data_IF_297383180331
#
_entry.id   IF_297383180331
#
_cell.length_a   1.000
_cell.length_b   1.000
_cell.length_c   1.000
_cell.angle_alpha   90.00
_cell.angle_beta   90.00
_cell.angle_gamma   90.00
#
_symmetry.space_group_name_H-M   'P 1'
#
loop_
_entity.id
_entity.type
_entity.pdbx_description
1 polymer ?
#
# COMPACT_ATOMS: atom_id res chain seq x y z
N UNK A 1 -29.84 -88.06 -24.28
CA UNK A 1 -28.56 -88.86 -23.32
C UNK A 1 -28.12 -87.51 -22.53
N UNK A 2 -28.03 -87.45 -21.59
CA UNK A 2 -28.04 -86.14 -20.09
C UNK A 2 -26.38 -86.56 -19.94
N UNK A 3 -25.61 -85.48 -19.95
CA UNK A 3 -24.76 -84.90 -19.09
C UNK A 3 -24.69 -84.11 -17.91
N UNK A 4 -25.32 -83.68 -16.71
CA UNK A 4 -25.21 -83.02 -15.64
C UNK A 4 -23.68 -83.04 -15.07
N UNK A 5 -22.90 -81.63 -15.19
CA UNK A 5 -22.32 -81.55 -13.59
C UNK A 5 -21.75 -79.90 -13.51
N UNK A 6 -21.97 -79.36 -12.89
CA UNK A 6 -21.49 -77.95 -11.98
C UNK A 6 -20.37 -77.97 -11.53
N UNK A 7 -19.67 -76.95 -11.22
CA UNK A 7 -18.80 -75.88 -10.74
C UNK A 7 -18.66 -74.49 -10.66
N UNK A 8 -19.81 -73.71 -9.60
CA UNK A 8 -19.43 -72.44 -9.19
C UNK A 8 -17.84 -72.14 -9.03
N UNK A 9 -17.52 -71.04 -9.70
CA UNK A 9 -16.69 -69.83 -9.36
C UNK A 9 -17.02 -68.87 -8.84
N UNK A 10 -16.53 -68.24 -7.99
CA UNK A 10 -16.92 -67.04 -6.94
C UNK A 10 -16.47 -65.68 -7.79
N UNK A 11 -17.52 -65.13 -7.77
CA UNK A 11 -17.59 -63.43 -8.38
C UNK A 11 -16.70 -62.92 -7.53
N UNK A 12 -15.93 -62.40 -7.15
CA UNK A 12 -15.10 -61.04 -6.51
C UNK A 12 -14.94 -59.99 -7.48
N UNK A 13 -15.34 -59.04 -7.34
CA UNK A 13 -16.26 -57.56 -7.59
C UNK A 13 -15.58 -56.39 -7.91
N UNK A 14 -14.62 -56.46 -9.06
CA UNK A 14 -13.92 -54.88 -8.94
C UNK A 14 -14.45 -54.28 -9.99
N UNK A 15 -15.57 -53.23 -9.81
CA UNK A 15 -16.29 -52.23 -10.63
C UNK A 15 -15.51 -51.30 -10.86
N UNK A 16 -14.87 -51.53 -12.48
CA UNK A 16 -14.15 -50.15 -12.86
C UNK A 16 -15.51 -48.86 -13.47
N UNK A 17 -15.84 -48.18 -12.26
CA UNK A 17 -16.65 -47.19 -12.23
C UNK A 17 -15.70 -46.22 -13.57
N UNK A 18 -16.67 -46.36 -14.74
CA UNK A 18 -16.43 -45.15 -15.78
C UNK A 18 -17.18 -43.79 -15.27
N UNK A 19 -16.17 -42.66 -14.85
CA UNK A 19 -17.48 -41.58 -14.63
C UNK A 19 -17.18 -40.66 -16.25
N UNK A 20 -18.40 -40.24 -16.26
CA UNK A 20 -18.48 -39.71 -17.78
C UNK A 20 -17.58 -37.97 -17.55
N UNK A 21 -17.36 -37.65 -18.69
CA UNK A 21 -16.76 -36.12 -18.77
C UNK A 21 -18.34 -35.56 -19.13
N UNK A 22 -18.56 -34.64 -17.58
CA UNK A 22 -19.10 -33.38 -17.86
C UNK A 22 -18.13 -32.33 -18.16
N UNK A 23 -18.46 -31.87 -19.07
CA UNK A 23 -17.78 -30.50 -19.89
C UNK A 23 -17.61 -29.49 -18.74
N UNK A 24 -17.39 -29.12 -17.40
CA UNK A 24 -17.48 -28.10 -16.52
C UNK A 24 -16.88 -26.53 -17.47
N UNK A 25 -17.99 -26.04 -18.08
CA UNK A 25 -17.69 -24.88 -18.74
C UNK A 25 -17.73 -24.36 -17.27
N UNK A 26 -16.09 -23.90 -16.82
CA UNK A 26 -15.59 -23.11 -16.20
C UNK A 26 -15.92 -21.61 -16.30
N UNK A 27 -16.82 -21.10 -16.24
CA UNK A 27 -17.35 -19.44 -16.70
C UNK A 27 -16.15 -19.13 -15.89
N UNK A 28 -14.94 -18.48 -16.58
CA UNK A 28 -14.52 -17.62 -15.89
C UNK A 28 -15.50 -16.29 -15.84
N UNK A 29 -15.49 -16.07 -14.39
CA UNK A 29 -16.01 -14.41 -14.46
C UNK A 29 -14.73 -13.15 -14.31
N UNK A 30 -14.52 -12.99 -15.61
CA UNK A 30 -13.72 -11.56 -15.74
C UNK A 30 -14.57 -10.65 -14.70
N UNK A 31 -13.99 -10.34 -13.90
CA UNK A 31 -14.42 -9.33 -12.82
C UNK A 31 -14.57 -8.08 -13.84
N UNK A 32 -15.76 -7.87 -14.55
CA UNK A 32 -15.51 -6.19 -15.34
C UNK A 32 -16.20 -5.43 -14.25
N UNK A 33 -14.59 -4.49 -13.85
CA UNK A 33 -14.62 -3.66 -13.21
C UNK A 33 -15.42 -2.71 -14.19
N UNK A 34 -16.87 -2.45 -14.35
CA UNK A 34 -17.28 -1.24 -15.29
C UNK A 34 -17.38 -0.31 -14.26
N UNK A 35 -17.11 0.72 -14.99
CA UNK A 35 -16.96 2.11 -14.34
C UNK A 35 -17.97 2.53 -14.09
N UNK A 36 -18.85 2.23 -12.74
CA UNK A 36 -19.31 2.97 -11.59
C UNK A 36 -18.42 4.17 -11.51
N UNK A 37 -18.44 5.18 -11.74
CA UNK A 37 -18.34 6.76 -11.81
C UNK A 37 -18.92 7.63 -10.35
N UNK A 38 -19.63 6.59 -9.40
CA UNK A 38 -20.06 6.33 -8.24
C UNK A 38 -19.26 5.33 -7.24
N UNK A 39 -18.50 4.54 -7.60
CA UNK A 39 -17.36 3.62 -6.50
C UNK A 39 -16.25 4.78 -6.29
N UNK A 40 -16.31 5.47 -5.93
CA UNK A 40 -15.11 6.38 -5.32
C UNK A 40 -14.66 5.63 -4.32
N UNK A 41 -13.27 5.15 -4.61
CA UNK A 41 -12.79 4.13 -3.63
C UNK A 41 -13.25 3.85 -2.45
N UNK A 42 -13.45 2.71 -2.05
CA UNK A 42 -14.09 2.59 -0.51
C UNK A 42 -13.50 2.96 0.39
N UNK A 43 -12.22 3.46 0.17
CA UNK A 43 -11.26 4.21 0.54
C UNK A 43 -11.05 5.55 0.03
N UNK A 44 -11.43 6.29 0.62
CA UNK A 44 -11.51 7.89 0.08
C UNK A 44 -9.73 8.59 0.10
N UNK A 45 -9.27 7.56 1.59
CA UNK A 45 -7.35 8.19 0.97
C UNK A 45 -7.04 8.45 -0.08
N UNK A 46 -7.53 7.01 -0.78
CA UNK A 46 -6.80 6.79 -2.43
C UNK A 46 -6.76 7.68 -3.51
N UNK A 47 -5.90 7.86 -4.27
CA UNK A 47 -5.52 8.98 -5.16
C UNK A 47 -4.35 9.71 -5.19
N UNK A 48 -4.07 10.38 -5.51
CA UNK A 48 -2.99 11.38 -6.19
C UNK A 48 -3.03 12.86 -4.83
N UNK A 49 -1.90 13.68 -4.00
CA UNK A 49 -2.30 14.46 -3.30
C UNK A 49 -0.82 15.56 -3.54
N UNK A 50 -1.23 16.94 -3.41
CA UNK A 50 0.08 17.83 -3.31
C UNK A 50 -0.06 18.24 -2.14
N UNK A 51 1.21 17.94 -1.18
CA UNK A 51 1.59 17.96 -0.14
C UNK A 51 2.28 19.13 0.31
N UNK A 52 1.69 20.20 1.32
CA UNK A 52 3.35 20.65 1.82
C UNK A 52 3.34 20.47 3.59
N UNK A 53 4.52 20.16 3.45
CA UNK A 53 5.36 19.71 4.58
C UNK A 53 6.01 20.07 5.24
N UNK A 54 6.04 20.34 6.65
CA UNK A 54 6.80 21.10 7.47
C UNK A 54 7.19 20.36 8.51
N UNK A 55 8.70 20.17 8.23
CA UNK A 55 9.92 20.13 9.49
C UNK A 55 9.54 20.71 11.00
N UNK A 56 9.72 19.70 12.11
CA UNK A 56 9.24 20.45 13.28
C UNK A 56 10.08 19.34 14.74
N UNK A 57 10.24 20.29 15.34
CA UNK A 57 10.77 19.75 16.76
C UNK A 57 9.62 19.16 17.14
N UNK A 58 10.45 17.55 17.82
CA UNK A 58 9.34 16.96 18.32
C UNK A 58 8.92 17.35 19.91
N UNK A 59 9.55 17.83 20.58
CA UNK A 59 9.47 18.42 21.52
C UNK A 59 8.87 19.54 22.00
N UNK A 60 9.10 20.63 21.40
CA UNK A 60 8.63 22.10 21.33
C UNK A 60 7.59 22.37 19.95
N UNK A 61 7.48 21.85 19.08
CA UNK A 61 6.59 21.92 17.68
C UNK A 61 7.51 23.15 17.11
N UNK A 62 7.98 23.52 17.39
CA UNK A 62 8.64 24.90 16.69
C UNK A 62 9.46 24.10 15.27
N UNK A 63 9.36 24.78 14.11
CA UNK A 63 9.87 24.75 12.79
C UNK A 63 11.31 24.89 12.84
N UNK A 64 11.67 23.71 12.16
CA UNK A 64 13.05 23.37 12.02
C UNK A 64 14.29 23.87 10.42
N UNK A 65 12.92 24.05 9.37
CA UNK A 65 13.53 24.54 8.13
C UNK A 65 12.29 24.81 7.48
N UNK A 66 12.59 25.90 6.33
CA UNK A 66 11.22 25.96 5.48
C UNK A 66 10.21 24.71 5.01
N UNK A 67 9.16 25.17 4.96
CA UNK A 67 8.68 24.41 4.39
C UNK A 67 8.25 24.18 2.94
N UNK A 68 8.07 22.50 2.44
CA UNK A 68 8.60 22.24 0.86
C UNK A 68 7.52 21.40 0.55
N UNK A 69 7.23 21.29 -0.47
CA UNK A 69 6.39 20.94 -1.54
C UNK A 69 6.59 19.44 -1.85
N UNK A 70 5.33 18.33 -2.10
CA UNK A 70 5.69 17.45 -2.49
C UNK A 70 5.00 16.50 -3.17
N UNK A 71 4.71 15.62 -3.93
CA UNK A 71 3.72 14.44 -4.00
C UNK A 71 3.40 13.46 -3.78
N UNK A 72 2.21 12.92 -3.00
CA UNK A 72 1.91 11.72 -2.49
C UNK A 72 0.51 10.96 -3.22
N UNK A 73 0.89 9.64 -3.69
CA UNK A 73 0.05 8.71 -4.15
C UNK A 73 -0.48 7.54 -2.86
N UNK A 74 -1.66 7.37 -2.86
CA UNK A 74 -1.68 6.25 -2.07
C UNK A 74 -2.78 5.10 -3.03
N UNK A 75 -2.50 3.89 -3.22
CA UNK A 75 -2.52 3.22 -4.08
C UNK A 75 -3.99 1.94 -3.37
N UNK A 76 -4.86 1.96 -4.34
CA UNK A 76 -5.84 1.03 -3.96
C UNK A 76 -5.18 -0.24 -3.72
N UNK A 77 -5.00 -1.00 -2.40
CA UNK A 77 -4.26 -2.35 -2.14
C UNK A 77 -2.97 -1.89 -1.20
N UNK A 78 -3.54 -0.30 -0.15
CA UNK A 78 -2.04 0.19 0.93
C UNK A 78 -1.02 0.46 0.68
N UNK A 79 -0.30 0.44 -0.57
CA UNK A 79 0.79 1.04 -0.60
C UNK A 79 0.86 2.27 -1.35
N UNK A 80 2.05 2.87 -0.89
CA UNK A 80 2.38 4.12 -1.43
C UNK A 80 3.36 4.91 -2.04
N UNK A 81 3.28 5.76 -2.88
CA UNK A 81 4.66 6.22 -4.11
C UNK A 81 4.51 7.89 -3.31
N UNK A 82 6.26 8.50 -3.11
CA UNK A 82 6.12 9.84 -2.81
C UNK A 82 7.18 10.62 -3.73
N UNK A 83 7.34 11.56 -4.21
CA UNK A 83 8.28 12.37 -3.83
C UNK A 83 7.86 13.66 -3.72
N UNK A 84 9.06 14.08 -2.21
CA UNK A 84 9.22 15.76 -1.84
C UNK A 84 10.34 16.58 -2.76
N UNK A 85 10.55 17.65 -2.58
CA UNK A 85 11.51 18.64 -3.18
C UNK A 85 12.36 19.02 -1.66
N UNK A 86 12.31 18.31 -0.99
CA UNK A 86 13.00 18.86 0.64
C UNK A 86 14.29 19.58 0.29
N UNK A 87 14.81 20.63 0.80
CA UNK A 87 16.20 20.83 0.52
C UNK A 87 16.79 20.69 1.47
N UNK A 88 16.64 20.15 2.72
CA UNK A 88 17.73 19.40 3.19
C UNK A 88 18.11 17.82 2.88
N UNK A 89 17.50 17.55 2.07
CA UNK A 89 17.82 16.23 1.52
C UNK A 89 17.45 16.04 -0.05
N UNK A 90 18.33 16.99 -0.71
CA UNK A 90 17.40 17.44 -2.05
C UNK A 90 18.10 15.87 -2.69
N UNK A 91 19.00 15.15 -2.61
CA UNK A 91 19.04 13.92 -3.65
C UNK A 91 18.38 12.55 -2.95
N UNK A 92 17.94 12.18 -3.55
CA UNK A 92 17.06 10.83 -2.81
C UNK A 92 15.99 10.05 -3.90
N UNK A 93 15.97 9.12 -3.65
CA UNK A 93 15.24 8.16 -4.46
C UNK A 93 13.69 8.69 -3.93
N UNK A 94 12.37 8.49 -4.87
CA UNK A 94 11.36 8.17 -4.78
C UNK A 94 10.60 7.29 -3.41
N UNK A 95 10.17 7.73 -2.79
CA UNK A 95 9.67 7.22 -1.07
C UNK A 95 8.59 6.01 -1.88
N UNK A 96 8.39 4.49 -0.93
CA UNK A 96 7.49 3.90 -1.12
C UNK A 96 7.39 3.31 0.11
N UNK A 97 5.94 3.19 0.39
CA UNK A 97 5.24 2.91 1.88
C UNK A 97 4.06 1.75 1.52
N UNK A 98 3.76 1.97 2.55
CA UNK A 98 2.28 1.27 3.04
C UNK A 98 1.38 2.59 3.95
N UNK A 99 0.29 2.18 3.67
CA UNK A 99 -0.90 2.68 4.36
C UNK A 99 -1.65 1.60 4.63
N UNK A 100 -2.51 2.52 5.98
CA UNK A 100 -3.87 1.58 6.06
C UNK A 100 -5.25 2.20 6.89
N UNK A 101 -6.17 2.68 6.90
CA UNK A 101 -7.39 3.06 7.52
C UNK A 101 -7.52 2.14 9.20
N UNK A 102 -7.30 3.28 9.86
CA UNK A 102 -7.42 2.84 11.15
C UNK A 102 -8.49 2.11 11.96
N UNK A 103 -9.77 2.60 11.15
CA UNK A 103 -11.29 2.36 11.69
C UNK A 103 -11.63 3.85 11.81
N UNK A 104 -12.66 3.70 11.27
CA UNK A 104 -13.34 4.95 10.99
C UNK A 104 -13.46 5.45 9.79
N UNK A 105 -14.13 6.65 9.24
CA UNK A 105 -14.03 6.80 8.03
C UNK A 105 -13.08 8.08 8.20
N UNK A 106 -11.98 8.47 8.80
CA UNK A 106 -11.26 9.97 8.80
C UNK A 106 -10.13 9.31 9.36
N UNK A 107 -9.36 8.61 9.65
CA UNK A 107 -8.00 8.32 10.45
C UNK A 107 -7.13 7.66 9.89
N UNK A 108 -6.04 7.32 9.40
CA UNK A 108 -5.45 6.65 8.63
C UNK A 108 -3.51 6.52 8.77
N UNK A 109 -2.95 5.61 9.20
CA UNK A 109 -1.33 5.70 9.50
C UNK A 109 -0.73 5.22 7.98
N UNK A 110 0.25 6.06 7.84
CA UNK A 110 0.98 5.58 6.90
C UNK A 110 2.50 5.63 6.96
N UNK A 111 3.35 4.86 6.33
CA UNK A 111 4.29 4.69 6.45
C UNK A 111 5.16 4.55 5.42
N UNK A 112 6.54 5.56 4.80
CA UNK A 112 6.87 5.02 3.68
C UNK A 112 8.94 5.40 4.50
N UNK A 113 9.59 4.95 3.45
CA UNK A 113 10.85 5.10 2.67
C UNK A 113 12.15 5.54 1.62
N UNK A 114 12.78 6.00 1.91
CA UNK A 114 13.62 6.39 0.32
C UNK A 114 14.96 6.52 1.02
N UNK A 115 15.87 6.48 -0.28
CA UNK A 115 17.16 6.24 0.06
C UNK A 115 17.64 7.69 0.09
N UNK A 116 18.64 8.89 0.91
CA UNK A 116 19.06 9.59 0.40
C UNK A 116 20.51 9.68 -0.15
N UNK A 117 21.15 10.42 -0.90
CA UNK A 117 21.93 10.31 -1.42
C UNK A 117 22.74 11.41 -1.50
N UNK A 118 24.02 11.22 -1.34
CA UNK A 118 24.93 12.45 -1.83
C UNK A 118 24.85 12.95 -3.01
N UNK A 119 25.43 14.60 -3.05
CA UNK A 119 25.35 14.87 -4.48
C UNK A 119 25.87 14.05 -6.19
N UNK A 120 26.75 13.61 -5.55
CA UNK A 120 27.65 12.44 -6.57
C UNK A 120 26.71 11.55 -7.06
N UNK A 121 25.50 10.83 -6.25
CA UNK A 121 24.36 9.92 -6.23
C UNK A 121 24.86 8.44 -5.27
N UNK A 122 25.99 9.24 -4.25
CA UNK A 122 26.39 8.00 -3.64
C UNK A 122 24.91 7.62 -2.32
N UNK A 123 24.99 6.25 -2.23
CA UNK A 123 23.65 6.16 -0.61
C UNK A 123 24.16 6.81 0.19
N UNK A 124 23.86 7.80 0.99
CA UNK A 124 24.20 7.99 2.29
C UNK A 124 23.16 6.97 3.55
N UNK A 125 21.82 6.72 3.26
CA UNK A 125 21.45 6.32 4.59
C UNK A 125 20.00 5.64 3.61
N UNK A 126 18.63 5.55 4.93
CA UNK A 126 17.84 5.24 4.75
C UNK A 126 16.67 6.43 5.43
N UNK A 127 16.02 7.21 4.96
CA UNK A 127 14.87 7.77 5.48
C UNK A 127 13.73 6.83 6.07
N UNK A 128 13.24 7.03 6.92
CA UNK A 128 12.13 6.20 7.36
C UNK A 128 10.46 7.36 8.04
N UNK A 129 9.68 7.79 7.44
CA UNK A 129 8.93 8.46 8.05
C UNK A 129 7.15 8.07 8.04
N UNK A 130 6.77 8.24 9.34
CA UNK A 130 5.42 7.24 9.82
C UNK A 130 4.74 8.64 10.40
N UNK A 131 3.36 8.52 9.50
CA UNK A 131 2.45 9.90 10.02
C UNK A 131 1.12 8.86 10.25
N UNK A 132 0.23 9.79 10.87
CA UNK A 132 -1.16 9.68 11.25
C UNK A 132 -1.85 10.98 10.70
N UNK A 133 -2.70 10.28 9.84
CA UNK A 133 -3.54 10.85 8.73
C UNK A 133 -5.05 11.36 9.00
N UNK A 134 -5.65 12.70 9.07
CA UNK A 134 -6.96 12.72 9.43
C UNK A 134 -7.56 13.74 7.52
N UNK A 135 -8.25 13.44 7.76
CA UNK A 135 -9.36 13.26 6.23
C UNK A 135 -10.53 12.83 6.59
N UNK A 136 -11.36 14.64 6.71
CA UNK A 136 -12.89 14.67 6.99
C UNK A 136 -14.08 13.73 6.04
N UNK A 137 -14.86 13.21 5.94
CA UNK A 137 -15.69 12.10 5.21
C UNK A 137 -16.08 12.87 3.72
N UNK A 138 -16.27 14.24 3.67
CA UNK A 138 -16.64 14.72 2.45
C UNK A 138 -15.22 15.98 1.93
N UNK A 139 -14.22 15.86 2.45
CA UNK A 139 -12.84 16.67 2.42
C UNK A 139 -12.12 16.00 1.04
N UNK A 140 -11.65 17.22 0.42
CA UNK A 140 -10.53 17.15 -0.58
C UNK A 140 -9.13 17.67 -0.26
N UNK A 141 -8.91 18.25 1.19
CA UNK A 141 -7.66 18.69 2.03
C UNK A 141 -7.69 17.42 3.47
N UNK A 142 -6.63 17.07 3.27
CA UNK A 142 -6.08 16.86 4.52
C UNK A 142 -5.04 16.33 5.94
N UNK A 143 -4.75 16.91 7.07
CA UNK A 143 -3.55 16.82 7.88
C UNK A 143 -2.86 15.50 7.84
N UNK A 144 -1.80 15.76 8.47
CA UNK A 144 -1.08 14.72 8.68
C UNK A 144 0.02 14.93 9.77
N UNK A 145 0.65 14.56 10.73
CA UNK A 145 1.49 14.88 11.67
C UNK A 145 2.47 13.41 11.94
N UNK A 146 3.47 13.09 12.61
CA UNK A 146 4.25 12.36 12.87
C UNK A 146 5.68 12.44 12.66
N UNK A 147 6.64 11.50 12.65
CA UNK A 147 7.98 11.37 12.80
C UNK A 147 8.58 10.96 11.65
N UNK A 148 10.03 11.37 11.62
CA UNK A 148 10.90 11.11 10.20
C UNK A 148 12.55 10.54 11.44
N UNK A 149 12.90 9.34 10.77
CA UNK A 149 14.71 9.32 11.10
C UNK A 149 15.41 8.64 9.96
N UNK A 150 16.28 9.45 10.05
CA UNK A 150 17.74 8.88 8.70
C UNK A 150 18.50 8.22 9.35
N UNK A 151 18.60 6.71 9.26
CA UNK A 151 19.94 6.13 9.58
C UNK A 151 21.27 5.62 8.15
N UNK A 152 21.66 5.69 8.40
CA UNK A 152 23.24 4.98 7.86
C UNK A 152 22.62 3.46 7.47
N UNK A 153 22.96 2.96 7.06
CA UNK A 153 23.19 1.59 6.70
C UNK A 153 24.06 0.22 7.42
N UNK A 154 24.93 1.05 8.64
CA UNK A 154 24.88 0.76 9.81
C UNK A 154 24.13 0.93 11.01
N UNK A 155 22.91 1.24 10.46
CA UNK A 155 22.20 1.68 12.02
C UNK A 155 22.10 2.79 12.79
N UNK A 156 23.21 3.59 12.64
CA UNK A 156 23.58 4.77 13.02
C UNK A 156 22.56 5.91 12.60
N UNK A 157 22.00 6.76 13.51
CA UNK A 157 21.16 7.46 13.41
C UNK A 157 22.03 9.15 13.20
N UNK A 158 21.56 9.51 11.85
CA UNK A 158 21.99 11.01 11.22
C UNK A 158 20.84 11.92 11.48
N UNK A 159 20.12 11.65 11.60
CA UNK A 159 18.79 12.94 11.61
C UNK A 159 17.48 12.45 12.24
N UNK A 160 16.56 12.86 12.99
CA UNK A 160 15.53 12.64 13.50
C UNK A 160 14.33 13.92 13.38
N UNK A 161 13.61 13.47 13.58
CA UNK A 161 12.52 15.02 14.41
C UNK A 161 11.45 14.58 13.68
N UNK A 162 10.09 15.29 13.79
CA UNK A 162 8.78 15.14 13.73
C UNK A 162 8.29 16.11 11.82
N UNK A 163 7.16 16.31 11.73
CA UNK A 163 6.79 16.67 10.68
C UNK A 163 4.74 17.06 10.81
N UNK A 164 4.69 18.06 10.70
CA UNK A 164 3.22 18.38 10.06
C UNK A 164 3.39 18.26 8.40
N UNK A 165 1.67 18.21 7.54
CA UNK A 165 1.36 18.39 6.46
C UNK A 165 0.49 18.60 6.46
N UNK A 166 0.04 19.61 5.26
CA UNK A 166 -0.76 19.65 4.81
C UNK A 166 -0.90 19.21 3.20
N UNK A 167 -2.11 18.53 3.26
CA UNK A 167 -2.54 17.93 1.63
C UNK A 167 -3.81 18.20 0.48
N UNK A 168 -3.59 18.64 -0.24
CA UNK A 168 -4.93 18.88 -1.71
C UNK A 168 -4.63 18.10 -2.23
N UNK A 169 -6.15 17.44 -2.87
CA UNK A 169 -6.39 16.00 -3.79
C UNK A 169 -6.07 16.65 -4.87
N UNK A 170 -4.92 16.10 -6.24
CA UNK A 170 -5.41 16.55 -7.52
C UNK A 170 -6.70 16.00 -8.20
N UNK A 171 -7.23 17.43 -9.06
CA UNK A 171 -8.83 16.76 -9.73
C UNK A 171 -8.34 17.20 -11.04
N UNK A 172 -9.18 16.75 -11.88
CA UNK A 172 -9.02 16.76 -13.40
C UNK A 172 -9.92 18.20 -13.92
#
# INVERSE_FOLDING_TARGET
MKVNSTKLIRITMAAVVFVMIAAGQSSLHAQNKEGSASSQSANRLVGAWETTVTPRNCETGEQLGPSFNGLITFNEGGTIAEYAANPAVPYRTPGHGIWASNGGNSNYSMKFSFIALTPSGAPVGRMRVTQVIELARFSDEQTSSGSFVLTNFSGVVLAAGCTTATAARLTL
#
